data_IF_803059543590
#
_entry.id   IF_803059543590
#
_cell.length_a   1.000
_cell.length_b   1.000
_cell.length_c   1.000
_cell.angle_alpha   90.00
_cell.angle_beta   90.00
_cell.angle_gamma   90.00
#
_symmetry.space_group_name_H-M   'P 1'
#
loop_
_entity.id
_entity.type
_entity.pdbx_description
1 polymer ?
#
# COMPACT_ATOMS: atom_id res chain seq x y z
N UNK A 1 11.26 -11.72 9.39
CA UNK A 1 12.04 -10.73 9.72
C UNK A 1 10.99 -10.08 10.15
N UNK A 2 11.45 -10.21 11.94
CA UNK A 2 11.16 -9.64 13.31
C UNK A 2 10.21 -7.95 12.98
N UNK A 3 8.54 -8.12 12.66
CA UNK A 3 8.20 -6.87 12.64
C UNK A 3 8.13 -6.22 14.26
N UNK A 4 8.72 -4.85 14.68
CA UNK A 4 9.25 -4.79 16.04
C UNK A 4 7.49 -4.40 16.44
N UNK A 5 7.20 -4.64 17.29
CA UNK A 5 6.21 -5.04 18.03
C UNK A 5 5.73 -3.05 19.00
N UNK A 6 4.61 -2.47 18.13
CA UNK A 6 4.42 -1.18 18.36
C UNK A 6 3.04 -1.29 18.62
N UNK A 7 2.18 -1.38 20.13
CA UNK A 7 0.83 -1.20 19.91
C UNK A 7 0.79 0.25 18.93
N UNK A 8 0.00 0.30 18.18
CA UNK A 8 -1.04 1.52 17.29
C UNK A 8 -1.61 1.34 17.76
N UNK A 9 -1.83 2.42 19.29
CA UNK A 9 -2.53 3.96 19.13
C UNK A 9 -2.26 4.96 18.26
N UNK A 10 -3.26 4.95 17.19
CA UNK A 10 -3.18 6.31 16.55
C UNK A 10 -4.52 6.42 15.02
N UNK A 11 -5.67 7.04 16.03
CA UNK A 11 -6.36 7.17 15.16
C UNK A 11 -6.09 8.48 14.59
N UNK A 12 -6.28 8.42 12.60
CA UNK A 12 -6.15 9.97 12.31
C UNK A 12 -6.76 10.92 13.01
N UNK A 13 -6.15 12.04 13.03
CA UNK A 13 -7.06 13.36 13.15
C UNK A 13 -7.02 14.16 11.86
N UNK A 14 -6.39 13.70 10.70
CA UNK A 14 -6.07 14.39 9.57
C UNK A 14 -7.46 14.96 8.80
N UNK A 15 -8.83 14.36 9.11
CA UNK A 15 -10.16 14.80 8.19
C UNK A 15 -11.05 15.20 9.33
N UNK A 16 -11.17 15.56 10.47
CA UNK A 16 -11.88 15.36 11.48
C UNK A 16 -13.02 14.66 11.23
N UNK A 17 -13.65 13.93 10.51
CA UNK A 17 -14.62 12.93 10.44
C UNK A 17 -14.58 11.83 9.49
N UNK A 18 -15.51 10.32 9.40
CA UNK A 18 -15.16 9.08 8.56
C UNK A 18 -14.27 9.12 7.42
N UNK A 19 -13.89 8.11 6.73
CA UNK A 19 -14.06 6.97 7.50
C UNK A 19 -12.60 7.08 8.53
N UNK A 20 -12.75 6.52 9.48
CA UNK A 20 -11.45 5.89 10.99
C UNK A 20 -10.81 5.08 10.50
N UNK A 21 -9.46 5.52 10.44
CA UNK A 21 -8.41 4.54 9.72
C UNK A 21 -7.30 3.62 11.38
N UNK A 22 -7.68 2.37 11.44
CA UNK A 22 -6.99 2.05 12.38
C UNK A 22 -5.53 0.79 11.89
N UNK A 23 -4.94 0.10 12.95
CA UNK A 23 -4.24 -1.34 12.48
C UNK A 23 -2.88 -0.69 11.36
N UNK A 24 -3.11 -1.67 10.45
CA UNK A 24 -2.38 -1.01 9.47
C UNK A 24 -2.90 -0.03 7.98
N UNK A 25 -4.06 0.38 8.38
CA UNK A 25 -4.38 1.19 7.35
C UNK A 25 -5.92 0.87 7.22
N UNK A 26 -5.89 -0.19 7.51
CA UNK A 26 -7.74 -0.20 7.52
C UNK A 26 -8.88 0.39 8.01
N UNK A 27 -9.57 0.15 7.06
CA UNK A 27 -10.91 1.18 7.17
C UNK A 27 -11.85 0.49 6.97
N UNK A 28 -12.98 0.55 7.71
CA UNK A 28 -14.22 -0.38 7.87
C UNK A 28 -15.26 0.21 8.52
N UNK A 29 -16.62 0.03 9.12
CA UNK A 29 -17.86 0.18 10.15
C UNK A 29 -17.21 -0.47 11.55
N UNK A 30 -16.61 -1.65 11.54
CA UNK A 30 -15.90 -2.26 12.59
C UNK A 30 -14.54 -1.00 13.43
N UNK A 31 -14.25 0.02 12.73
CA UNK A 31 -13.20 0.95 13.14
C UNK A 31 -13.82 1.90 13.68
N UNK A 32 -13.83 2.01 15.41
CA UNK A 32 -14.95 2.71 15.87
C UNK A 32 -13.57 3.88 16.68
N UNK A 33 -14.28 5.19 17.11
CA UNK A 33 -13.33 6.32 18.37
C UNK A 33 -13.51 5.72 19.60
N UNK A 34 -12.24 5.80 19.98
CA UNK A 34 -11.80 4.88 21.40
C UNK A 34 -11.74 3.84 21.71
N UNK A 35 -11.78 2.91 20.41
CA UNK A 35 -11.26 1.17 20.66
C UNK A 35 -9.95 1.05 20.75
N UNK A 36 -9.25 0.42 21.89
CA UNK A 36 -8.45 -0.13 21.58
C UNK A 36 -8.16 -1.41 20.64
N UNK A 37 -6.98 -0.76 19.57
CA UNK A 37 -7.12 -1.95 18.51
C UNK A 37 -5.90 -3.16 19.35
N UNK A 38 -5.79 -3.60 18.96
CA UNK A 38 -4.88 -4.67 19.20
C UNK A 38 -4.06 -5.39 18.10
N UNK A 39 -2.83 -5.57 18.83
CA UNK A 39 -1.78 -6.51 17.48
C UNK A 39 -2.71 -7.29 16.54
N UNK A 40 -3.37 -8.03 16.84
CA UNK A 40 -3.85 -9.51 16.60
C UNK A 40 -5.04 -8.66 15.63
N UNK A 41 -5.53 -7.80 16.26
CA UNK A 41 -6.66 -7.32 15.20
C UNK A 41 -5.88 -6.42 14.24
N UNK A 42 -5.39 -6.05 14.49
CA UNK A 42 -4.48 -5.00 13.43
C UNK A 42 -4.26 -6.50 12.18
N UNK A 43 -2.95 -7.58 12.53
CA UNK A 43 -3.03 -8.18 12.27
C UNK A 43 -4.27 -8.98 10.68
N UNK A 44 -5.27 -9.45 11.90
CA UNK A 44 -6.45 -10.01 11.13
C UNK A 44 -7.11 -8.97 9.89
N UNK A 45 -7.11 -7.63 10.44
CA UNK A 45 -7.51 -6.87 9.40
C UNK A 45 -6.58 -7.00 7.91
N UNK A 46 -5.12 -6.62 8.55
CA UNK A 46 -3.98 -6.56 7.63
C UNK A 46 -4.55 -7.96 6.53
N UNK A 47 -4.67 -9.10 7.43
CA UNK A 47 -4.63 -10.10 6.45
C UNK A 47 -5.97 -10.49 5.44
N UNK A 48 -6.89 -9.97 6.23
CA UNK A 48 -8.24 -9.41 5.33
C UNK A 48 -8.21 -8.29 4.00
N UNK A 49 -7.54 -7.67 4.52
CA UNK A 49 -7.50 -6.61 3.39
C UNK A 49 -6.49 -6.87 2.33
N UNK A 50 -5.15 -7.34 2.50
CA UNK A 50 -4.29 -7.34 1.92
C UNK A 50 -4.45 -8.35 0.40
N UNK A 51 -5.06 -9.73 0.94
CA UNK A 51 -5.32 -10.63 -0.16
C UNK A 51 -6.57 -9.97 -1.35
N UNK A 52 -7.42 -8.87 -1.37
CA UNK A 52 -7.56 -8.15 -2.04
C UNK A 52 -6.85 -7.24 -2.72
N UNK A 53 -5.87 -7.32 -2.16
CA UNK A 53 -4.95 -6.38 -3.24
C UNK A 53 -4.32 -7.13 -3.86
N UNK A 54 -3.58 -8.38 -3.31
CA UNK A 54 -2.63 -9.52 -3.99
C UNK A 54 -3.46 -9.73 -5.03
N UNK A 55 -5.14 -9.99 -5.08
CA UNK A 55 -5.89 -11.13 -5.95
C UNK A 55 -5.88 -9.36 -7.21
N UNK A 56 -5.93 -8.57 -7.00
CA UNK A 56 -6.45 -7.51 -7.87
C UNK A 56 -4.95 -6.94 -8.35
N UNK A 57 -3.66 -7.20 -7.92
CA UNK A 57 -2.29 -7.17 -8.48
C UNK A 57 -2.39 -8.22 -9.39
N UNK A 58 -2.06 -9.45 -9.10
CA UNK A 58 -2.11 -10.82 -9.71
C UNK A 58 -3.53 -10.47 -10.96
N UNK A 59 -4.18 -10.37 -11.23
CA UNK A 59 -4.89 -10.70 -12.22
C UNK A 59 -4.62 -9.49 -13.13
N UNK A 60 -4.35 -8.26 -12.52
CA UNK A 60 -3.78 -7.11 -13.69
C UNK A 60 -2.24 -7.91 -14.10
N UNK A 61 -1.91 -8.28 -14.11
CA UNK A 61 -0.08 -9.21 -14.47
C UNK A 61 -0.61 -9.78 -15.68
N UNK A 62 0.19 -9.56 -16.80
CA UNK A 62 0.41 -10.14 -17.82
C UNK A 62 1.62 -10.71 -18.58
N UNK A 63 2.38 -10.49 -17.10
CA UNK A 63 3.61 -11.30 -17.56
C UNK A 63 4.61 -11.68 -16.67
N UNK A 64 5.31 -12.56 -16.35
CA UNK A 64 6.29 -12.94 -15.33
C UNK A 64 6.56 -12.05 -14.44
N UNK A 65 6.77 -12.40 -13.12
CA UNK A 65 6.44 -11.22 -11.87
C UNK A 65 7.43 -11.90 -10.78
N UNK A 66 8.60 -11.45 -10.31
CA UNK A 66 9.46 -12.01 -9.42
C UNK A 66 8.35 -11.56 -8.20
N UNK A 67 8.84 -12.45 -7.06
CA UNK A 67 8.04 -12.10 -5.52
C UNK A 67 8.80 -10.62 -5.20
N UNK A 68 9.21 -10.25 -5.21
CA UNK A 68 9.76 -8.59 -4.78
C UNK A 68 8.80 -7.96 -5.63
N UNK A 69 8.81 -8.07 -7.11
CA UNK A 69 8.21 -7.28 -7.93
C UNK A 69 6.92 -6.94 -7.21
N UNK A 70 6.26 -8.38 -7.22
CA UNK A 70 5.11 -8.26 -7.03
C UNK A 70 4.83 -7.86 -5.35
N UNK A 71 5.15 -8.28 -4.77
CA UNK A 71 5.63 -7.03 -2.90
C UNK A 71 5.23 -6.33 -3.02
N UNK A 72 6.43 -5.56 -4.09
CA UNK A 72 5.88 -3.96 -4.00
C UNK A 72 5.03 -3.34 -4.80
N UNK A 73 4.42 -4.15 -5.82
CA UNK A 73 3.17 -3.66 -6.98
C UNK A 73 1.97 -3.33 -5.22
N UNK A 74 1.86 -4.53 -4.69
CA UNK A 74 1.11 -4.85 -3.43
C UNK A 74 0.93 -4.05 -2.74
N UNK A 75 2.16 -3.48 -1.99
CA UNK A 75 2.52 -2.54 -1.36
C UNK A 75 1.82 -0.82 -1.55
N UNK A 76 2.85 -0.88 -2.82
CA UNK A 76 1.49 0.12 -3.52
C UNK A 76 0.56 0.24 -3.91
N UNK A 77 -0.41 -0.82 -4.22
CA UNK A 77 -1.87 -0.66 -4.37
C UNK A 77 -2.70 -0.93 -3.47
N UNK A 78 -2.06 -1.23 -2.34
CA UNK A 78 -2.46 -1.10 -0.95
C UNK A 78 -2.62 0.32 -0.22
N UNK A 79 -1.73 1.02 -0.38
CA UNK A 79 -1.50 2.73 -0.49
C UNK A 79 -2.66 3.18 -1.42
N UNK A 80 -2.18 3.34 -2.49
CA UNK A 80 -2.93 3.95 -3.41
C UNK A 80 -4.22 3.43 -3.95
N UNK A 81 -4.75 2.73 -3.97
CA UNK A 81 -5.91 1.75 -4.19
C UNK A 81 -5.96 1.11 -5.29
N UNK A 82 -6.15 -0.17 -5.60
CA UNK A 82 -6.34 -1.19 -6.85
C UNK A 82 -6.94 -0.33 -8.03
N UNK A 83 -7.75 0.73 -7.62
CA UNK A 83 -8.66 1.36 -9.05
C UNK A 83 -7.32 2.61 -9.67
N UNK A 84 -6.41 2.80 -8.90
CA UNK A 84 -5.34 3.81 -9.54
C UNK A 84 -3.77 2.96 -10.18
N UNK A 85 -3.61 1.74 -9.03
CA UNK A 85 -2.80 0.92 -9.71
C UNK A 85 -3.25 0.66 -10.92
N UNK A 86 -3.90 0.02 -11.31
CA UNK A 86 -4.92 -1.02 -12.20
C UNK A 86 -4.53 0.09 -13.48
N UNK A 87 -4.77 1.34 -13.39
CA UNK A 87 -4.73 1.84 -14.32
C UNK A 87 -3.21 2.83 -14.68
N UNK A 88 -2.40 3.06 -13.80
CA UNK A 88 -0.88 3.48 -13.24
C UNK A 88 -0.34 3.51 -14.16
N UNK A 89 0.63 4.10 -14.91
CA UNK A 89 1.71 3.79 -15.64
C UNK A 89 3.00 3.09 -15.24
N UNK A 90 2.94 2.67 -14.28
CA UNK A 90 3.48 1.76 -13.76
C UNK A 90 3.82 0.60 -14.17
N UNK A 91 1.84 0.31 -13.55
CA UNK A 91 1.58 -1.30 -14.34
C UNK A 91 1.74 -1.32 -15.70
N UNK A 92 1.36 -0.28 -16.37
CA UNK A 92 1.25 -0.60 -18.12
C UNK A 92 3.07 -1.02 -18.73
N UNK A 93 4.30 0.02 -17.79
CA UNK A 93 5.29 -0.39 -17.83
C UNK A 93 6.29 -1.27 -17.48
N UNK A 94 5.19 -2.31 -16.43
CA UNK A 94 5.48 -3.50 -15.46
C UNK A 94 5.32 -4.28 -16.97
N UNK A 95 4.17 -4.27 -17.09
CA UNK A 95 3.20 -5.57 -18.58
C UNK A 95 4.15 -5.53 -19.82
N UNK A 96 5.02 -4.26 -20.30
CA UNK A 96 5.34 -4.11 -21.14
C UNK A 96 6.74 -4.39 -21.18
N UNK A 97 7.32 -5.18 -19.87
CA UNK A 97 8.56 -6.01 -19.67
C UNK A 97 9.47 -4.34 -19.37
N UNK A 98 9.57 -3.18 -18.86
CA UNK A 98 10.00 -2.65 -18.98
C UNK A 98 10.22 -1.88 -17.78
N UNK A 99 11.41 -3.23 -16.68
CA UNK A 99 11.39 -3.23 -15.18
C UNK A 99 11.94 -1.40 -15.03
N UNK A 100 12.94 -1.40 -15.71
CA UNK A 100 13.29 0.01 -14.87
C UNK A 100 12.40 1.17 -15.10
N UNK A 101 11.43 1.31 -16.20
CA UNK A 101 10.83 2.12 -16.59
C UNK A 101 9.60 2.26 -15.04
N UNK A 102 9.21 0.65 -15.29
CA UNK A 102 8.18 0.73 -14.06
C UNK A 102 8.66 1.56 -12.96
N UNK A 103 10.03 0.56 -12.75
CA UNK A 103 10.65 1.22 -11.15
C UNK A 103 10.48 2.66 -11.00
N UNK A 104 11.03 3.44 -12.44
CA UNK A 104 10.90 4.79 -11.88
C UNK A 104 9.61 5.46 -12.02
N UNK A 105 8.22 4.85 -11.88
CA UNK A 105 6.77 5.12 -11.61
C UNK A 105 6.37 5.26 -10.09
N UNK A 106 7.47 4.39 -9.18
CA UNK A 106 6.72 4.75 -8.12
C UNK A 106 7.06 5.85 -7.48
N UNK A 107 7.75 6.16 -7.61
CA UNK A 107 7.87 8.21 -7.03
C UNK A 107 7.39 9.04 -7.89
N UNK A 108 6.20 8.78 -8.38
CA UNK A 108 5.17 10.11 -9.15
C UNK A 108 4.02 9.83 -8.04
N UNK A 109 3.81 8.72 -7.12
CA UNK A 109 3.07 8.25 -6.03
C UNK A 109 3.37 9.53 -4.42
N UNK A 110 3.50 10.57 -4.53
CA UNK A 110 4.31 11.01 -3.72
C UNK A 110 3.71 12.35 -2.84
N UNK A 111 1.87 12.59 -3.66
CA UNK A 111 1.16 13.64 -3.10
C UNK A 111 -0.22 13.06 -2.71
N UNK A 112 -0.43 14.00 -1.79
CA UNK A 112 -1.50 13.99 -0.74
C UNK A 112 -1.85 15.14 -0.92
N UNK A 113 -3.32 15.42 -1.12
CA UNK A 113 -4.29 16.72 -0.78
C UNK A 113 -3.59 18.02 -1.81
N UNK A 114 -2.63 17.61 -3.27
CA UNK A 114 -2.12 18.49 -3.85
C UNK A 114 -0.78 18.75 -3.35
N UNK A 115 -0.23 18.38 -2.17
CA UNK A 115 1.08 18.62 -1.49
C UNK A 115 1.85 17.43 -1.29
N UNK A 116 3.27 17.32 -2.04
CA UNK A 116 4.05 16.53 -1.99
C UNK A 116 4.59 16.12 0.05
N UNK A 117 4.56 14.60 0.22
CA UNK A 117 4.72 14.30 1.57
C UNK A 117 5.74 13.51 1.76
N UNK A 118 6.15 13.76 2.49
CA UNK A 118 7.78 13.52 3.24
C UNK A 118 7.72 12.07 3.22
N UNK A 119 6.72 11.58 4.24
CA UNK A 119 6.67 10.04 4.29
C UNK A 119 6.18 8.94 3.33
N UNK A 120 5.41 9.83 2.06
CA UNK A 120 5.21 8.74 0.75
C UNK A 120 6.50 9.22 -0.07
N UNK A 121 7.28 9.92 -0.40
CA UNK A 121 8.57 9.85 -0.73
C UNK A 121 9.81 9.09 -0.23
N UNK A 122 9.70 8.83 1.04
CA UNK A 122 10.14 7.60 1.68
C UNK A 122 9.55 5.96 1.46
N UNK A 123 8.56 6.06 1.70
CA UNK A 123 7.80 4.92 1.40
C UNK A 123 8.00 4.49 -0.17
N UNK A 124 7.87 4.90 -1.54
CA UNK A 124 7.95 4.93 -2.47
C UNK A 124 9.53 4.76 -2.93
N UNK A 125 10.72 5.43 -1.84
CA UNK A 125 11.92 4.85 -2.34
C UNK A 125 12.36 3.43 -1.71
N UNK A 126 11.38 2.88 -0.59
CA UNK A 126 11.32 1.63 -0.23
C UNK A 126 10.98 0.50 -1.06
N UNK A 127 10.06 1.06 -2.00
CA UNK A 127 9.22 -0.49 -2.44
C UNK A 127 9.79 0.14 -3.81
N UNK A 128 10.23 0.91 -4.29
CA UNK A 128 11.26 0.58 -5.66
C UNK A 128 12.28 0.06 -5.75
N UNK A 129 13.16 0.14 -4.36
CA UNK A 129 14.15 -0.65 -3.75
C UNK A 129 13.98 -2.19 -3.52
N UNK A 130 12.52 -2.58 -3.26
CA UNK A 130 11.88 -3.67 -3.01
C UNK A 130 12.16 -4.64 -4.55
N UNK A 131 11.07 -3.79 -5.54
CA UNK A 131 10.78 -3.68 -6.57
C UNK A 131 12.10 -4.08 -7.58
N UNK A 132 13.40 -3.65 -7.19
CA UNK A 132 14.36 -4.03 -8.15
C UNK A 132 15.66 -5.13 -7.27
N UNK A 133 15.56 -5.35 -6.93
CA UNK A 133 15.89 -6.47 -5.69
C UNK A 133 15.63 -8.05 -6.45
#
# INVERSE_FOLDING_TARGET
>A
MTARKRVIKNIDPGTGGAPYTAGYGHTGPDVKPGMNVTQAMADKWFDQDVAKFENGVSNALTVETTQNQFDAMVSLAYNIGLGNFTKSTLLRKHNAKCWQCAAAQFGVWRNAGGKMMTGLIRRRAAERELYMS
#
